data_IF_483045348795
#
_entry.id   IF_483045348795
#
_cell.length_a   1.000
_cell.length_b   1.000
_cell.length_c   1.000
_cell.angle_alpha   90.00
_cell.angle_beta   90.00
_cell.angle_gamma   90.00
#
_symmetry.space_group_name_H-M   'P 1'
#
loop_
_entity.id
_entity.type
_entity.pdbx_description
1 polymer ?
#
# COMPACT_ATOMS: atom_id res chain seq x y z
N UNK A 1 11.03 17.37 17.14
CA UNK A 1 10.08 16.49 15.99
C UNK A 1 11.37 16.48 15.07
N UNK A 2 11.97 15.16 14.97
CA UNK A 2 13.26 15.44 14.42
C UNK A 2 12.87 15.36 12.62
N UNK A 3 14.12 15.99 11.70
CA UNK A 3 14.23 16.17 10.59
C UNK A 3 13.91 15.20 9.35
N UNK A 4 13.11 15.25 8.59
CA UNK A 4 13.16 14.35 7.36
C UNK A 4 14.09 14.59 7.03
N UNK A 5 14.95 13.45 6.52
CA UNK A 5 16.25 13.55 5.63
C UNK A 5 16.19 13.94 4.53
N UNK A 6 16.87 14.14 3.56
CA UNK A 6 16.88 14.64 2.18
C UNK A 6 15.98 13.63 1.40
N UNK A 7 16.88 12.41 1.46
CA UNK A 7 16.45 11.58 0.84
C UNK A 7 15.16 10.89 1.18
N UNK A 8 13.98 11.16 2.13
CA UNK A 8 13.25 10.55 2.34
C UNK A 8 11.96 11.42 1.43
N UNK A 9 12.60 13.05 2.36
CA UNK A 9 11.82 14.32 1.28
C UNK A 9 11.48 13.79 -0.18
N UNK A 10 12.77 13.47 -1.07
CA UNK A 10 12.88 12.77 -2.64
C UNK A 10 11.43 11.51 -2.70
N UNK A 11 11.82 10.46 -1.21
CA UNK A 11 10.53 9.62 -1.74
C UNK A 11 9.26 9.84 -1.68
N UNK A 12 9.15 10.51 -0.59
CA UNK A 12 7.95 11.36 -0.39
C UNK A 12 7.15 12.28 -2.01
N UNK A 13 7.79 12.63 -2.46
CA UNK A 13 7.36 13.28 -3.34
C UNK A 13 7.34 12.25 -4.37
N UNK A 14 7.66 11.27 -4.92
CA UNK A 14 7.84 10.44 -5.43
C UNK A 14 6.50 9.09 -5.56
N UNK A 15 6.29 8.88 -4.36
CA UNK A 15 5.31 8.24 -3.52
C UNK A 15 3.78 9.26 -4.00
N UNK A 16 4.08 10.28 -3.98
CA UNK A 16 2.91 11.58 -4.36
C UNK A 16 2.50 11.04 -5.81
N UNK A 17 3.66 10.90 -6.80
CA UNK A 17 3.25 10.96 -7.88
C UNK A 17 2.66 9.56 -8.42
N UNK A 18 3.44 8.22 -8.08
CA UNK A 18 3.60 6.91 -8.24
C UNK A 18 1.86 6.72 -7.26
N UNK A 19 1.65 6.93 -6.79
CA UNK A 19 0.17 6.85 -5.83
C UNK A 19 -1.04 7.27 -6.84
N UNK A 20 -0.77 8.32 -7.33
CA UNK A 20 -1.83 9.05 -8.33
C UNK A 20 -2.24 8.04 -9.49
N UNK A 21 -0.73 7.93 -10.12
CA UNK A 21 -0.69 7.19 -11.17
C UNK A 21 -1.12 5.24 -10.67
N UNK A 22 -0.88 4.69 -9.62
CA UNK A 22 -1.44 3.80 -9.36
C UNK A 22 -2.87 3.36 -8.98
N UNK A 23 -3.29 4.79 -8.41
CA UNK A 23 -5.14 4.65 -8.21
C UNK A 23 -5.60 4.92 -9.05
N UNK A 24 -5.55 5.53 -10.46
CA UNK A 24 -5.83 6.03 -11.35
C UNK A 24 -6.36 4.75 -12.63
N UNK A 25 -5.24 3.40 -12.22
CA UNK A 25 -5.38 2.58 -13.26
C UNK A 25 -6.61 1.86 -13.00
N UNK A 26 -7.56 1.85 -14.60
CA UNK A 26 -9.19 1.01 -13.92
C UNK A 26 -8.75 0.01 -12.98
N UNK A 27 -7.77 -1.03 -13.64
CA UNK A 27 -8.03 -2.30 -12.64
C UNK A 27 -7.48 -1.92 -11.05
N UNK A 28 -7.09 -1.03 -10.80
CA UNK A 28 -6.79 -0.45 -9.56
C UNK A 28 -8.01 0.23 -8.68
N UNK A 29 -9.40 0.72 -9.08
CA UNK A 29 -10.25 1.60 -9.31
C UNK A 29 -11.28 0.52 -7.71
N UNK A 30 -11.86 -0.76 -7.76
CA UNK A 30 -12.05 -1.28 -7.01
C UNK A 30 -11.79 -2.21 -5.90
N UNK A 31 -12.13 -2.03 -5.07
CA UNK A 31 -11.07 -2.36 -3.65
C UNK A 31 -11.52 -4.21 -3.84
N UNK A 32 -10.52 -4.96 -3.70
CA UNK A 32 -10.91 -6.54 -3.91
C UNK A 32 -11.72 -6.79 -2.66
N UNK A 33 -11.73 -6.58 -1.49
CA UNK A 33 -12.17 -7.07 -0.76
C UNK A 33 -13.39 -6.42 0.01
N UNK A 34 -13.82 -4.81 0.15
CA UNK A 34 -15.21 -4.81 0.17
C UNK A 34 -15.98 -4.55 -1.61
N UNK A 35 -15.17 -4.45 -2.04
CA UNK A 35 -15.79 -3.84 -3.54
C UNK A 35 -15.63 -2.42 -3.90
N UNK A 36 -15.78 -1.72 -2.82
CA UNK A 36 -16.15 -0.03 -3.01
C UNK A 36 -14.98 0.50 -3.61
N UNK A 37 -15.17 1.99 -4.02
CA UNK A 37 -14.24 2.76 -4.95
C UNK A 37 -12.43 3.02 -3.77
N UNK A 38 -11.30 2.23 -4.34
CA UNK A 38 -10.12 2.48 -3.37
C UNK A 38 -10.06 3.98 -3.31
N UNK A 39 -9.28 4.13 -1.95
CA UNK A 39 -8.95 5.60 -1.59
C UNK A 39 -7.61 4.84 -1.06
N UNK A 40 -6.57 4.01 -0.47
CA UNK A 40 -5.87 3.79 -0.20
C UNK A 40 -5.08 3.12 -0.81
N UNK A 41 -3.23 2.94 -0.49
CA UNK A 41 -2.72 2.02 -1.06
C UNK A 41 -2.38 1.19 0.08
N UNK A 42 -2.42 -0.39 0.22
CA UNK A 42 -2.18 -1.18 1.10
C UNK A 42 -0.13 -1.66 0.69
N UNK A 43 0.63 -1.09 2.25
CA UNK A 43 2.31 -2.12 1.61
C UNK A 43 2.34 -3.49 1.88
N UNK A 44 1.88 -4.50 0.54
CA UNK A 44 1.98 -5.78 1.30
C UNK A 44 2.92 -6.23 1.78
N UNK A 45 4.16 -5.92 1.60
CA UNK A 45 5.17 -6.54 2.22
C UNK A 45 5.87 -5.03 3.03
N UNK A 46 5.21 -4.62 4.02
CA UNK A 46 5.97 -3.04 4.42
C UNK A 46 6.12 -2.27 3.85
N UNK A 47 6.70 -0.64 4.36
CA UNK A 47 6.89 0.58 3.66
C UNK A 47 8.60 0.84 4.18
N UNK A 48 9.31 0.26 4.38
CA UNK A 48 10.48 -0.02 4.78
C UNK A 48 11.75 -0.03 3.42
N UNK A 49 12.45 1.38 3.44
CA UNK A 49 13.54 1.28 2.11
C UNK A 49 13.16 0.83 1.32
N UNK A 50 13.44 0.47 -0.03
CA UNK A 50 12.82 0.38 -1.43
C UNK A 50 11.16 -0.46 -1.37
N UNK A 51 10.77 -0.71 -0.37
CA UNK A 51 9.51 -1.35 -0.49
C UNK A 51 8.69 -0.42 -0.40
N UNK A 52 8.94 0.84 -0.24
CA UNK A 52 8.17 1.96 -0.06
C UNK A 52 7.55 2.65 -1.12
N UNK A 53 8.70 2.29 -2.28
CA UNK A 53 8.25 2.65 -3.15
C UNK A 53 8.01 1.56 -4.58
N UNK A 54 8.12 -0.11 -3.96
CA UNK A 54 7.92 -0.91 -4.43
C UNK A 54 6.33 -1.12 -5.07
N UNK A 55 6.02 -0.84 -6.47
CA UNK A 55 4.51 -0.76 -6.33
C UNK A 55 3.91 -3.04 -7.12
N UNK A 56 4.84 -3.33 -7.36
CA UNK A 56 5.17 -4.63 -7.22
C UNK A 56 3.98 -5.09 -6.21
N UNK A 57 3.94 -4.76 -4.61
CA UNK A 57 3.88 -4.59 -3.47
C UNK A 57 2.61 -3.71 -3.01
N UNK A 58 1.94 -2.93 -3.84
CA UNK A 58 1.24 -2.18 -3.52
C UNK A 58 -0.26 -3.19 -3.92
N UNK A 59 -1.10 -2.58 -3.01
CA UNK A 59 -2.96 -3.22 -3.09
C UNK A 59 -3.35 -1.73 -2.86
N UNK A 60 -4.39 -1.71 -4.08
CA UNK A 60 -5.44 -0.54 -3.73
C UNK A 60 -6.65 -0.98 -3.19
N UNK A 61 -6.67 -0.09 -1.80
CA UNK A 61 -8.19 -0.68 -1.43
C UNK A 61 -8.82 0.81 -0.43
N UNK A 62 -10.11 0.23 -0.35
CA UNK A 62 -10.71 1.10 0.08
C UNK A 62 -10.47 1.26 1.71
N UNK A 63 -10.64 2.27 2.45
CA UNK A 63 -9.96 2.54 3.65
C UNK A 63 -10.85 1.64 4.39
N UNK A 64 -11.77 0.97 4.43
CA UNK A 64 -12.46 -0.18 5.24
C UNK A 64 -11.59 -1.61 4.82
N UNK A 65 -11.30 -1.76 3.68
CA UNK A 65 -10.45 -2.72 3.39
C UNK A 65 -8.93 -2.76 3.95
N UNK A 66 -8.54 -1.54 4.07
CA UNK A 66 -7.63 -1.73 4.78
C UNK A 66 -7.12 -1.79 5.97
N UNK A 67 -8.69 -1.39 6.77
CA UNK A 67 -8.26 -1.26 8.34
C UNK A 67 -8.72 -2.96 8.48
N UNK A 68 -9.43 -3.97 7.65
CA UNK A 68 -9.60 -5.27 7.62
C UNK A 68 -8.41 -6.28 7.24
N UNK A 69 -7.52 -5.92 6.30
CA UNK A 69 -6.51 -6.20 6.05
C UNK A 69 -5.22 -6.23 7.85
N UNK A 70 -4.93 -5.02 8.71
CA UNK A 70 -4.67 -4.61 9.71
C UNK A 70 -4.66 -5.48 10.73
N UNK A 71 -6.55 -5.23 10.85
CA UNK A 71 -6.62 -6.13 11.94
C UNK A 71 -7.14 -7.80 12.12
N UNK A 72 -6.71 -8.21 10.81
CA UNK A 72 -7.01 -9.41 10.31
C UNK A 72 -5.67 -10.00 9.83
N UNK A 73 -4.63 -10.61 10.61
CA UNK A 73 -2.84 -10.59 9.84
C UNK A 73 -2.88 -12.25 9.23
N UNK A 74 -3.40 -12.90 10.08
CA UNK A 74 -3.77 -14.13 9.22
C UNK A 74 -4.38 -14.30 8.36
N UNK A 75 -5.72 -13.76 8.28
CA UNK A 75 -6.64 -13.76 6.76
C UNK A 75 -5.84 -13.81 5.91
N UNK A 76 -5.33 -12.01 6.25
CA UNK A 76 -4.56 -11.34 5.31
C UNK A 76 -3.33 -11.77 4.10
N UNK A 77 -2.66 -12.84 5.08
CA UNK A 77 -1.51 -13.32 4.89
C UNK A 77 -2.40 -14.38 4.01
N UNK A 78 -2.85 -15.23 4.24
CA UNK A 78 -3.77 -16.52 3.64
C UNK A 78 -4.25 -15.76 2.00
N UNK A 79 -5.24 -14.95 1.93
CA UNK A 79 -5.67 -14.69 0.97
C UNK A 79 -4.83 -13.57 -0.01
N UNK A 80 -3.08 -13.51 0.55
CA UNK A 80 -2.27 -12.79 -0.32
C UNK A 80 -2.03 -11.22 0.05
N UNK A 81 -2.73 -10.30 0.67
CA UNK A 81 -3.54 -9.35 1.08
C UNK A 81 -2.01 -8.88 1.97
N UNK A 82 -1.29 -9.36 2.67
CA UNK A 82 0.13 -9.52 3.43
C UNK A 82 0.76 -10.49 3.33
N UNK A 83 2.09 -9.90 2.92
CA UNK A 83 3.75 -11.30 2.82
C UNK A 83 4.37 -10.98 3.77
N UNK A 84 4.94 -12.36 3.49
CA UNK A 84 6.19 -12.30 4.90
C UNK A 84 7.16 -11.07 4.22
N UNK A 85 8.17 -10.68 5.10
CA UNK A 85 8.43 -9.08 4.92
C UNK A 85 10.29 -10.11 5.13
N UNK A 86 10.71 -11.39 5.86
CA UNK A 86 11.81 -12.36 5.39
C UNK A 86 11.33 -13.56 5.09
N UNK A 87 11.27 -13.82 3.72
CA UNK A 87 10.98 -14.70 2.82
C UNK A 87 12.50 -15.32 2.37
#
# INVERSE_FOLDING_TARGET
MNPISEKRKTEIQQYTILRKEFLSDPKNQICPITKQPTTDIHHMKGRVGSLFLDTRYWLAVSREGHRMIEENPKWAKEKGYSLNRLS
#
